data_IF_401392389438
#
_entry.id   IF_401392389438
#
_cell.length_a   1.000
_cell.length_b   1.000
_cell.length_c   1.000
_cell.angle_alpha   90.00
_cell.angle_beta   90.00
_cell.angle_gamma   90.00
#
_symmetry.space_group_name_H-M   'P 1'
#
loop_
_entity.id
_entity.type
_entity.pdbx_description
1 polymer ?
#
# COMPACT_ATOMS: atom_id res chain seq x y z
N UNK A 1 0.61 -21.61 25.13
CA UNK A 1 0.08 -19.90 25.97
C UNK A 1 -0.58 -19.31 24.38
N UNK A 2 -1.09 -18.75 23.73
CA UNK A 2 -1.72 -18.39 22.68
C UNK A 2 -1.22 -17.00 22.82
N UNK A 3 -0.56 -16.29 22.17
CA UNK A 3 -0.02 -14.97 22.09
C UNK A 3 -1.33 -14.07 21.54
N UNK A 4 -1.78 -12.71 22.50
CA UNK A 4 -3.26 -12.36 21.65
C UNK A 4 -2.25 -11.48 20.80
N UNK A 5 -2.05 -11.27 19.50
CA UNK A 5 -1.41 -10.59 18.89
C UNK A 5 -2.17 -9.35 18.68
N UNK A 6 -1.85 -8.08 19.12
CA UNK A 6 -2.29 -6.69 19.00
C UNK A 6 -2.71 -6.73 18.09
N UNK A 7 -4.42 -6.58 17.61
CA UNK A 7 -5.31 -6.33 16.66
C UNK A 7 -5.52 -4.74 16.89
N UNK A 8 -5.51 -3.65 15.72
CA UNK A 8 -5.80 -2.64 15.66
C UNK A 8 -7.15 -2.30 15.60
N UNK A 9 -7.43 -1.33 16.39
CA UNK A 9 -8.82 -1.18 16.48
C UNK A 9 -9.06 -0.16 14.72
N UNK A 10 -10.12 -1.31 13.86
CA UNK A 10 -10.67 -0.64 12.71
C UNK A 10 -11.55 0.96 12.76
N UNK A 11 -11.20 1.83 11.66
CA UNK A 11 -12.92 2.19 11.90
C UNK A 11 -13.10 2.88 10.26
N UNK A 12 -14.47 2.71 10.00
CA UNK A 12 -15.04 2.90 8.74
C UNK A 12 -14.72 4.62 8.20
N UNK A 13 -13.76 3.99 6.78
CA UNK A 13 -14.07 5.60 6.39
C UNK A 13 -14.80 6.52 6.22
N UNK A 14 -16.03 6.33 6.66
CA UNK A 14 -16.96 7.05 5.71
C UNK A 14 -18.18 7.60 7.11
N UNK A 15 -18.41 7.06 7.84
CA UNK A 15 -19.06 7.25 9.00
C UNK A 15 -17.95 7.29 10.62
N UNK A 16 -16.64 6.99 10.55
CA UNK A 16 -15.91 6.62 11.92
C UNK A 16 -16.33 5.67 12.81
N UNK A 17 -17.10 4.71 12.37
CA UNK A 17 -17.84 3.48 12.89
C UNK A 17 -16.93 2.58 13.20
N UNK A 18 -16.77 1.94 14.20
CA UNK A 18 -16.08 0.89 14.62
C UNK A 18 -15.90 -0.19 13.71
N UNK A 19 -14.98 -0.61 13.13
CA UNK A 19 -15.27 -1.93 12.26
C UNK A 19 -14.67 -3.30 12.98
N UNK A 20 -15.60 -4.61 12.70
CA UNK A 20 -14.90 -5.66 12.89
C UNK A 20 -13.98 -6.22 11.71
N UNK A 21 -12.66 -6.26 11.35
CA UNK A 21 -12.17 -6.97 10.26
C UNK A 21 -12.12 -8.40 11.02
N UNK A 22 -12.11 -9.88 10.16
CA UNK A 22 -11.50 -10.58 10.08
C UNK A 22 -11.00 -11.20 9.13
N UNK A 23 -9.35 -11.48 9.13
CA UNK A 23 -8.31 -11.83 8.23
C UNK A 23 -8.86 -12.68 6.65
N UNK A 24 -8.66 -12.04 5.23
CA UNK A 24 -9.12 -12.64 4.43
C UNK A 24 -10.69 -11.99 4.19
N UNK A 25 -11.27 -11.28 4.65
CA UNK A 25 -13.43 -11.02 4.69
C UNK A 25 -13.12 -9.66 4.22
N UNK A 26 -13.57 -9.36 3.24
CA UNK A 26 -14.22 -7.63 3.30
C UNK A 26 -14.92 -7.45 3.99
N UNK A 27 -14.74 -6.28 5.04
CA UNK A 27 -15.70 -5.88 6.27
C UNK A 27 -16.59 -4.96 5.61
N UNK A 28 -18.00 -5.00 6.29
CA UNK A 28 -18.96 -3.97 6.09
C UNK A 28 -19.25 -3.58 6.98
N UNK A 29 -19.48 -2.43 6.94
CA UNK A 29 -19.53 -1.46 8.55
C UNK A 29 -21.14 -1.50 8.68
N UNK A 30 -21.16 -2.02 10.31
CA UNK A 30 -22.38 -2.25 10.53
C UNK A 30 -23.53 -1.02 10.83
N UNK A 31 -22.79 0.24 10.95
CA UNK A 31 -23.39 1.42 11.16
C UNK A 31 -24.03 2.39 10.41
N UNK A 32 -22.98 1.77 9.00
CA UNK A 32 -23.33 2.60 7.44
C UNK A 32 -23.68 1.93 6.13
N UNK A 33 -23.68 0.38 6.15
CA UNK A 33 -23.40 -0.36 5.38
C UNK A 33 -22.51 -0.16 4.41
N UNK A 34 -21.48 0.59 4.37
CA UNK A 34 -20.68 0.62 3.62
C UNK A 34 -19.68 -0.75 3.41
N UNK A 35 -19.18 -1.47 2.58
CA UNK A 35 -18.55 -2.30 2.22
C UNK A 35 -16.73 -2.06 2.04
N UNK A 36 -15.91 -2.33 2.65
CA UNK A 36 -14.44 -2.28 2.23
C UNK A 36 -14.07 -3.48 1.65
N UNK A 37 -13.43 -3.49 0.13
CA UNK A 37 -13.39 -3.80 -0.80
C UNK A 37 -11.83 -4.92 -0.16
N UNK A 38 -11.29 -5.95 -0.30
CA UNK A 38 -10.39 -6.38 -0.63
C UNK A 38 -9.85 -7.23 -1.83
N UNK A 39 -9.02 -6.74 -2.21
CA UNK A 39 -8.18 -7.48 -3.75
C UNK A 39 -6.55 -7.59 -3.26
N UNK A 40 -6.04 -8.75 -3.66
CA UNK A 40 -4.94 -9.35 -3.50
C UNK A 40 -4.43 -9.14 -2.11
N UNK A 41 -5.19 -9.81 -0.91
CA UNK A 41 -4.96 -9.08 0.24
C UNK A 41 -5.01 -7.49 0.59
N UNK A 42 -5.75 -6.77 0.08
CA UNK A 42 -5.36 -5.36 0.50
C UNK A 42 -6.66 -4.58 0.27
N UNK A 43 -6.60 -4.04 1.61
CA UNK A 43 -8.29 -3.23 1.80
C UNK A 43 -8.34 -2.01 1.43
N UNK A 44 -9.16 -1.71 0.52
CA UNK A 44 -9.41 -0.64 -0.74
C UNK A 44 -10.02 0.79 0.73
N UNK A 45 -9.47 1.31 1.28
CA UNK A 45 -9.75 2.51 2.11
C UNK A 45 -9.97 3.60 1.62
N UNK A 46 -10.07 4.23 0.14
CA UNK A 46 -10.30 5.28 -0.78
C UNK A 46 -11.66 5.30 -0.61
N UNK A 47 -12.32 6.62 -0.03
CA UNK A 47 -13.88 6.49 -0.74
C UNK A 47 -13.63 6.82 -2.04
N UNK A 48 -14.88 5.85 -1.89
CA UNK A 48 -15.67 5.92 -3.77
C UNK A 48 -15.36 7.64 -4.09
N UNK A 49 -14.86 7.83 -5.34
CA UNK A 49 -14.78 8.89 -6.80
C UNK A 49 -13.10 9.73 -5.90
N UNK A 50 -12.72 9.26 -5.13
CA UNK A 50 -11.18 9.64 -4.52
C UNK A 50 -10.59 9.04 -5.45
N UNK A 51 -10.22 8.31 -5.68
CA UNK A 51 -9.19 7.67 -6.91
C UNK A 51 -9.22 8.52 -8.09
N UNK A 52 -10.39 9.13 -8.61
CA UNK A 52 -10.44 9.96 -9.77
C UNK A 52 -9.85 11.63 -9.70
N UNK A 53 -10.69 11.82 -8.13
CA UNK A 53 -10.29 13.17 -7.86
C UNK A 53 -8.46 13.66 -7.63
N UNK A 54 -8.05 12.54 -7.25
CA UNK A 54 -6.34 12.59 -7.29
C UNK A 54 -5.41 11.87 -8.74
N UNK A 55 -6.31 11.54 -9.82
CA UNK A 55 -5.28 11.04 -10.55
C UNK A 55 -4.70 11.67 -11.06
N UNK A 56 -4.78 13.18 -11.26
CA UNK A 56 -4.26 14.56 -12.06
C UNK A 56 -2.89 14.63 -11.26
N UNK A 57 -2.56 14.46 -10.05
CA UNK A 57 -1.80 14.32 -9.24
C UNK A 57 -0.84 12.88 -9.32
N UNK A 58 -1.48 11.84 -9.44
CA UNK A 58 -0.61 10.47 -9.69
C UNK A 58 -0.28 10.22 -11.13
N UNK A 59 -0.73 10.62 -11.59
CA UNK A 59 -0.19 11.28 -13.10
C UNK A 59 1.34 11.64 -13.28
N UNK A 60 1.11 12.65 -12.45
CA UNK A 60 2.31 13.65 -12.34
C UNK A 60 3.72 13.13 -11.38
N UNK A 61 3.08 12.38 -10.77
CA UNK A 61 3.82 11.93 -9.37
C UNK A 61 4.20 10.40 -10.51
N UNK A 62 3.53 9.87 -11.16
CA UNK A 62 4.15 8.35 -11.46
C UNK A 62 5.23 9.25 -12.83
N UNK A 63 4.46 10.16 -13.13
CA UNK A 63 6.36 10.55 -14.36
C UNK A 63 7.47 11.02 -13.54
N UNK A 64 6.98 11.91 -12.91
CA UNK A 64 8.49 12.15 -12.10
C UNK A 64 9.48 11.19 -11.51
N UNK A 65 8.52 9.89 -10.82
CA UNK A 65 9.21 8.60 -10.23
C UNK A 65 9.59 8.03 -11.41
N UNK A 66 9.26 8.09 -12.22
CA UNK A 66 9.62 7.07 -13.32
C UNK A 66 10.91 7.67 -14.43
N UNK A 67 10.69 9.28 -14.69
CA UNK A 67 11.74 9.49 -14.96
C UNK A 67 13.26 9.96 -13.91
N UNK A 68 13.06 9.68 -12.71
CA UNK A 68 13.60 9.32 -11.68
C UNK A 68 14.47 7.90 -11.68
N UNK A 69 13.92 7.24 -12.44
CA UNK A 69 13.68 6.04 -12.50
C UNK A 69 13.39 5.06 -10.96
N UNK A 70 12.73 5.60 -9.95
CA UNK A 70 12.53 4.38 -9.12
C UNK A 70 11.15 3.54 -9.64
N UNK A 71 10.79 3.96 -10.90
CA UNK A 71 9.22 2.65 -11.70
C UNK A 71 10.35 2.03 -12.12
N UNK A 72 10.02 1.05 -12.03
CA UNK A 72 10.28 -0.37 -13.12
C UNK A 72 9.08 -1.75 -13.61
N UNK A 73 9.46 -1.74 -14.46
CA UNK A 73 7.94 -3.10 -15.23
C UNK A 73 8.21 -3.92 -14.64
N UNK A 74 9.06 -4.57 -13.94
CA UNK A 74 9.12 -6.17 -13.61
C UNK A 74 9.11 -6.02 -12.41
N UNK A 75 7.90 -7.02 -11.44
CA UNK A 75 7.95 -7.81 -10.27
C UNK A 75 9.09 -8.02 -9.67
N UNK A 76 9.89 -8.71 -10.80
CA UNK A 76 11.45 -9.58 -10.08
C UNK A 76 12.68 -8.26 -9.89
N UNK A 77 12.26 -7.49 -10.37
CA UNK A 77 13.00 -5.91 -9.64
C UNK A 77 12.44 -5.35 -8.24
N UNK A 78 11.68 -5.72 -7.87
CA UNK A 78 10.98 -5.17 -6.95
C UNK A 78 11.58 -6.27 -5.36
N UNK A 79 11.37 -7.63 -6.27
CA UNK A 79 12.12 -8.83 -5.19
C UNK A 79 13.21 -8.96 -5.00
N UNK A 80 14.40 -8.16 -5.68
CA UNK A 80 15.41 -8.04 -5.55
C UNK A 80 16.18 -7.00 -4.31
N UNK A 81 15.22 -5.68 -4.44
CA UNK A 81 15.43 -4.66 -3.27
C UNK A 81 15.69 -5.61 -2.00
N UNK A 82 16.54 -5.33 -1.42
CA UNK A 82 17.61 -3.38 -1.74
C UNK A 82 18.38 -4.00 -2.89
N UNK A 83 18.86 -5.03 -3.29
CA UNK A 83 20.01 -5.30 -3.88
C UNK A 83 19.79 -5.27 -5.49
N UNK A 84 20.66 -4.31 -5.93
CA UNK A 84 20.63 -3.71 -7.32
C UNK A 84 21.67 -3.96 -8.47
N UNK A 85 21.17 -3.78 -9.54
CA UNK A 85 22.41 -3.65 -10.59
C UNK A 85 23.04 -2.39 -9.98
N UNK A 86 24.37 -2.09 -10.41
CA UNK A 86 25.11 -0.94 -10.60
C UNK A 86 25.42 -0.02 -11.35
N UNK A 87 24.03 -0.56 -12.32
CA UNK A 87 23.42 0.77 -13.49
C UNK A 87 22.46 1.16 -12.99
N UNK A 88 21.49 0.10 -12.11
CA UNK A 88 20.46 1.24 -11.47
C UNK A 88 20.15 2.83 -11.06
N UNK A 89 19.80 3.04 -11.78
CA UNK A 89 19.15 4.83 -11.51
C UNK A 89 19.06 5.06 -9.78
N UNK A 90 18.82 3.99 -9.37
CA UNK A 90 18.40 4.39 -7.91
C UNK A 90 19.94 3.64 -7.18
N UNK A 91 20.48 2.95 -7.59
CA UNK A 91 21.73 2.07 -6.81
C UNK A 91 22.23 3.09 -5.54
N UNK A 92 22.56 4.25 -5.68
CA UNK A 92 23.08 4.65 -4.44
C UNK A 92 22.27 4.85 -3.54
N UNK A 93 21.00 5.48 -3.95
CA UNK A 93 19.88 5.30 -2.78
C UNK A 93 19.45 3.91 -2.01
N UNK A 94 19.44 2.55 -2.81
CA UNK A 94 19.26 1.28 -2.57
C UNK A 94 20.32 0.82 -1.39
N UNK A 95 21.88 1.45 -1.88
CA UNK A 95 23.03 0.95 -1.06
C UNK A 95 22.82 1.43 0.24
N UNK A 96 22.79 2.60 0.63
CA UNK A 96 21.87 2.83 1.93
C UNK A 96 20.93 2.34 2.30
N UNK A 97 19.61 2.18 1.89
CA UNK A 97 18.91 0.97 2.39
C UNK A 97 19.02 -0.43 2.75
N UNK A 98 20.12 -1.03 2.19
CA UNK A 98 20.27 -2.22 2.38
C UNK A 98 21.24 -2.08 3.76
N UNK A 99 21.77 -1.08 4.42
CA UNK A 99 22.57 -0.73 5.62
C UNK A 99 21.31 -1.29 6.91
N UNK A 100 19.79 -0.77 6.53
CA UNK A 100 19.32 -1.29 7.37
C UNK A 100 18.16 -2.03 7.45
N UNK A 101 18.52 -3.34 6.62
CA UNK A 101 18.07 -4.05 5.69
C UNK A 101 18.05 -5.49 6.04
N UNK A 102 17.52 -5.91 7.15
CA UNK A 102 17.70 -7.29 7.95
C UNK A 102 17.01 -8.19 6.97
#
# INVERSE_FOLDING_TARGET
MTERAWMPAFICRQCAAPLTASPGIAPICRACGTEIPLHDGIYRLLKPGRLQEIEPFLAQYRRIRGDDGYRQRGGAYYRSLPRVDVRDPQATTWRVRQESFR
#
